data_IF_148474550479
#
_entry.id   IF_148474550479
#
_cell.length_a   1.000
_cell.length_b   1.000
_cell.length_c   1.000
_cell.angle_alpha   90.00
_cell.angle_beta   90.00
_cell.angle_gamma   90.00
#
_symmetry.space_group_name_H-M   'P 1'
#
loop_
_entity.id
_entity.type
_entity.pdbx_description
1 polymer ?
#
# COMPACT_ATOMS: atom_id res chain seq x y z
N UNK A 1 70.33 -49.33 -16.13
CA UNK A 1 68.94 -50.27 -16.10
C UNK A 1 67.36 -48.69 -15.69
N UNK A 2 67.16 -48.44 -16.75
CA UNK A 2 65.99 -47.61 -16.63
C UNK A 2 65.07 -47.68 -16.85
N UNK A 3 64.55 -47.30 -15.66
CA UNK A 3 63.01 -47.62 -14.98
C UNK A 3 62.03 -46.45 -15.68
N UNK A 4 61.58 -46.78 -16.68
CA UNK A 4 60.03 -45.95 -17.32
C UNK A 4 58.63 -45.98 -16.65
N UNK A 5 58.27 -45.56 -15.80
CA UNK A 5 57.21 -45.62 -14.74
C UNK A 5 56.02 -44.38 -16.33
N UNK A 6 55.26 -45.81 -16.65
CA UNK A 6 54.11 -45.15 -17.54
C UNK A 6 53.12 -44.26 -16.60
N UNK A 7 53.06 -42.55 -16.69
CA UNK A 7 51.99 -41.87 -16.61
C UNK A 7 50.47 -42.29 -17.23
N UNK A 8 49.67 -43.12 -15.99
CA UNK A 8 48.49 -43.21 -16.14
C UNK A 8 47.43 -42.01 -16.08
N UNK A 9 47.55 -41.27 -17.66
CA UNK A 9 46.64 -40.23 -17.50
C UNK A 9 45.37 -40.75 -17.39
N UNK A 10 44.29 -40.48 -15.95
CA UNK A 10 43.12 -40.15 -15.52
C UNK A 10 42.18 -39.64 -16.58
N UNK A 11 41.41 -39.68 -17.11
CA UNK A 11 40.81 -38.68 -18.06
C UNK A 11 39.34 -39.00 -17.41
N UNK A 12 38.97 -38.14 -16.17
CA UNK A 12 37.81 -37.72 -15.83
C UNK A 12 36.72 -37.03 -16.40
N UNK A 13 36.24 -38.03 -17.30
CA UNK A 13 34.67 -37.84 -17.57
C UNK A 13 33.39 -36.96 -17.01
N UNK A 14 33.87 -35.72 -16.32
CA UNK A 14 32.36 -35.37 -16.04
C UNK A 14 31.46 -34.87 -16.64
N UNK A 15 30.08 -35.92 -16.03
CA UNK A 15 29.03 -35.72 -17.09
C UNK A 15 28.68 -34.57 -16.84
N UNK A 16 28.44 -33.73 -17.75
CA UNK A 16 27.79 -32.26 -17.85
C UNK A 16 26.42 -32.74 -17.59
N UNK A 17 25.68 -32.67 -16.35
CA UNK A 17 24.34 -32.49 -16.19
C UNK A 17 24.12 -31.67 -16.96
N UNK A 18 23.63 -31.38 -17.80
CA UNK A 18 23.09 -30.76 -18.56
C UNK A 18 21.46 -30.15 -17.67
N UNK A 19 20.59 -29.90 -17.05
CA UNK A 19 19.92 -29.15 -16.87
C UNK A 19 18.67 -28.86 -17.91
N UNK A 20 18.45 -29.36 -18.60
CA UNK A 20 17.02 -28.67 -19.52
C UNK A 20 16.14 -28.45 -18.38
N UNK A 21 16.29 -26.77 -18.60
CA UNK A 21 15.14 -26.24 -17.94
C UNK A 21 14.12 -26.14 -18.69
N UNK A 22 13.31 -27.33 -18.20
CA UNK A 22 12.02 -27.61 -18.67
C UNK A 22 11.22 -26.21 -18.73
N UNK A 23 11.01 -25.82 -19.50
CA UNK A 23 10.10 -24.48 -20.44
C UNK A 23 8.55 -24.87 -19.54
N UNK A 24 8.15 -24.42 -18.83
CA UNK A 24 6.60 -25.75 -18.89
C UNK A 24 5.95 -24.37 -19.66
N UNK A 25 5.18 -25.14 -20.19
CA UNK A 25 4.14 -23.98 -20.62
C UNK A 25 3.19 -23.34 -20.01
N UNK A 26 2.87 -22.17 -20.06
CA UNK A 26 2.02 -21.55 -19.91
C UNK A 26 0.78 -21.62 -19.92
N UNK A 27 0.00 -22.39 -19.15
CA UNK A 27 -2.03 -22.65 -19.41
C UNK A 27 -2.81 -21.68 -19.10
N UNK A 28 -4.19 -21.55 -19.49
CA UNK A 28 -4.82 -20.90 -18.84
C UNK A 28 -5.25 -21.53 -17.51
N UNK A 29 -5.20 -22.36 -16.86
CA UNK A 29 -5.06 -23.06 -15.82
C UNK A 29 -4.06 -22.58 -14.77
N UNK A 30 -2.97 -22.97 -15.31
CA UNK A 30 -1.71 -21.75 -14.51
C UNK A 30 -2.30 -20.55 -14.46
N UNK A 31 -2.22 -19.67 -15.02
CA UNK A 31 -2.84 -17.92 -15.24
C UNK A 31 -3.69 -18.34 -13.95
N UNK A 32 -4.61 -18.80 -13.86
CA UNK A 32 -5.54 -18.80 -13.16
C UNK A 32 -5.25 -19.28 -11.91
N UNK A 33 -4.19 -19.81 -11.80
CA UNK A 33 -3.31 -20.72 -10.31
C UNK A 33 -3.12 -19.67 -9.19
N UNK A 34 -3.03 -20.18 -7.93
CA UNK A 34 -2.74 -19.31 -6.96
C UNK A 34 -1.27 -18.76 -6.66
N UNK A 35 -0.66 -20.23 -7.44
CA UNK A 35 0.98 -20.46 -7.77
C UNK A 35 0.89 -19.25 -8.43
N UNK A 36 0.49 -18.92 -9.59
CA UNK A 36 1.10 -17.59 -11.21
C UNK A 36 0.67 -16.68 -10.22
N UNK A 37 -0.71 -16.30 -9.56
CA UNK A 37 -0.58 -15.33 -8.79
C UNK A 37 0.30 -14.67 -7.91
N UNK A 38 0.86 -15.74 -6.99
CA UNK A 38 1.94 -15.51 -6.25
C UNK A 38 3.35 -15.17 -6.93
N UNK A 39 3.54 -15.45 -8.26
CA UNK A 39 4.92 -15.53 -8.96
C UNK A 39 4.65 -13.97 -9.76
N UNK A 40 3.51 -13.46 -10.25
CA UNK A 40 3.11 -12.57 -10.78
C UNK A 40 2.79 -11.31 -9.89
N UNK A 41 2.50 -11.67 -8.62
CA UNK A 41 2.66 -10.27 -7.53
C UNK A 41 3.66 -9.72 -7.83
N UNK A 42 3.42 -7.81 -7.58
CA UNK A 42 4.70 -7.26 -7.30
C UNK A 42 4.64 -7.00 -6.45
N UNK A 43 5.36 -6.24 -5.51
CA UNK A 43 5.09 -5.30 -4.63
C UNK A 43 4.40 -3.75 -4.46
N UNK A 44 3.33 -3.82 -3.49
CA UNK A 44 2.66 -2.71 -3.73
C UNK A 44 3.99 -1.42 -3.38
N UNK A 45 3.72 -0.09 -3.67
CA UNK A 45 5.19 0.73 -3.39
C UNK A 45 4.48 1.64 -3.48
N UNK A 46 5.13 3.18 -2.58
CA UNK A 46 4.97 4.56 -2.25
C UNK A 46 6.22 4.75 -2.98
N UNK A 47 6.94 5.74 -3.89
CA UNK A 47 7.88 6.97 -3.60
C UNK A 47 7.21 7.94 -2.89
N UNK A 48 8.56 8.13 -1.96
CA UNK A 48 8.49 9.48 -1.26
C UNK A 48 9.19 10.47 -1.70
N UNK A 49 9.14 11.96 -1.01
CA UNK A 49 9.91 13.18 -1.47
C UNK A 49 11.30 13.08 -1.23
N UNK A 50 11.65 12.38 -0.14
CA UNK A 50 13.04 12.21 0.39
C UNK A 50 13.55 10.87 -0.59
N UNK A 51 13.44 10.37 -1.89
CA UNK A 51 13.86 9.74 -2.71
C UNK A 51 14.63 8.06 -1.76
N UNK A 52 13.43 7.81 -0.85
CA UNK A 52 12.84 6.33 -0.35
C UNK A 52 11.43 5.88 -0.93
N UNK A 53 11.26 4.63 -0.42
CA UNK A 53 10.28 4.27 -0.61
C UNK A 53 9.77 3.16 0.75
N UNK A 54 8.13 3.38 0.59
CA UNK A 54 7.48 2.75 0.71
C UNK A 54 7.07 1.10 0.42
N UNK A 55 7.43 -0.19 0.89
CA UNK A 55 6.91 -1.47 0.18
C UNK A 55 6.03 -2.56 1.06
N UNK A 56 5.12 -3.04 0.73
CA UNK A 56 4.69 -3.71 1.24
C UNK A 56 4.33 -5.19 -0.24
N UNK A 57 4.63 -5.90 0.94
CA UNK A 57 5.10 -7.51 0.08
C UNK A 57 3.40 -8.59 0.02
N UNK A 58 2.67 -7.82 -0.99
CA UNK A 58 1.41 -9.00 -1.07
C UNK A 58 1.75 -10.68 -1.48
N UNK A 59 3.18 -11.10 -1.60
CA UNK A 59 3.23 -12.47 -1.60
C UNK A 59 3.13 -13.00 -0.06
N UNK A 60 3.28 -12.17 0.84
CA UNK A 60 3.54 -12.27 1.79
C UNK A 60 2.18 -13.03 2.27
N UNK A 61 1.68 -14.07 3.77
CA UNK A 61 0.47 -13.98 4.26
C UNK A 61 0.31 -12.79 4.29
N UNK A 62 -1.70 -12.76 4.78
CA UNK A 62 -2.13 -11.49 4.84
C UNK A 62 -1.79 -10.71 6.37
N UNK A 63 -1.50 -12.08 7.29
CA UNK A 63 -1.32 -11.97 8.72
C UNK A 63 -0.09 -11.29 8.74
N UNK A 64 0.94 -11.65 8.27
CA UNK A 64 2.65 -11.56 8.25
C UNK A 64 2.93 -9.46 7.06
N UNK A 65 1.91 -9.08 6.23
CA UNK A 65 2.19 -7.88 5.74
C UNK A 65 2.54 -6.80 6.65
N UNK A 66 3.23 -6.41 6.54
CA UNK A 66 3.87 -4.81 7.50
C UNK A 66 4.25 -4.08 5.94
N UNK A 67 4.00 -2.91 6.36
CA UNK A 67 5.38 -2.13 5.89
C UNK A 67 6.72 -2.11 5.75
N UNK A 68 7.71 -1.79 4.82
CA UNK A 68 8.87 -1.56 4.77
C UNK A 68 9.47 -0.95 4.20
N UNK A 69 10.48 0.43 4.83
CA UNK A 69 11.26 1.53 3.98
C UNK A 69 12.34 0.75 3.43
N UNK A 70 12.44 1.28 1.97
CA UNK A 70 13.71 1.21 0.88
C UNK A 70 14.44 2.14 0.84
N UNK A 71 15.33 1.92 1.19
CA UNK A 71 16.08 3.12 0.75
C UNK A 71 17.50 3.04 -0.48
N UNK A 72 17.01 3.88 -1.76
CA UNK A 72 17.77 2.93 -3.23
C UNK A 72 19.31 2.89 -3.16
N UNK A 73 19.93 3.53 -2.18
CA UNK A 73 21.48 4.24 -1.63
C UNK A 73 21.38 2.24 -1.05
N UNK A 74 21.08 1.68 -0.76
CA UNK A 74 21.10 0.84 0.52
C UNK A 74 19.80 -0.33 0.43
N UNK A 75 19.59 -1.16 -1.24
CA UNK A 75 18.27 -1.93 -1.48
C UNK A 75 18.31 -3.21 -0.56
N UNK A 76 19.65 -3.67 -0.10
CA UNK A 76 19.76 -4.81 0.64
C UNK A 76 18.97 -4.80 2.18
N UNK A 77 18.99 -3.40 2.76
CA UNK A 77 18.60 -3.10 4.03
C UNK A 77 17.30 -2.59 3.55
N UNK A 78 16.15 -3.62 3.95
CA UNK A 78 14.86 -3.13 4.23
C UNK A 78 14.34 -2.93 5.99
N UNK A 79 13.64 -2.16 6.26
CA UNK A 79 13.23 -1.22 7.43
C UNK A 79 11.74 -1.63 7.83
N UNK A 80 11.18 -2.39 8.91
CA UNK A 80 10.03 -2.57 9.05
C UNK A 80 9.51 -0.97 9.71
N UNK A 81 8.94 -0.52 9.52
CA UNK A 81 8.40 1.41 9.65
C UNK A 81 7.26 1.25 10.79
N UNK A 82 6.56 0.17 10.91
CA UNK A 82 5.34 0.02 12.15
C UNK A 82 5.03 -1.26 12.44
N UNK A 83 4.65 -1.21 13.46
CA UNK A 83 4.42 -2.88 14.58
C UNK A 83 2.73 -2.70 14.44
N UNK A 84 2.64 -3.82 13.50
CA UNK A 84 1.40 -4.05 12.44
C UNK A 84 0.35 -4.81 13.62
N UNK A 85 0.63 -5.41 14.55
CA UNK A 85 0.50 -5.82 15.51
C UNK A 85 -0.23 -4.83 16.61
N UNK A 86 0.32 -3.96 17.00
CA UNK A 86 -0.27 -2.63 17.76
C UNK A 86 -1.55 -1.79 16.74
N UNK A 87 -0.59 -1.59 15.66
CA UNK A 87 -1.87 -0.72 14.67
C UNK A 87 -2.99 -1.10 14.45
N UNK A 88 -2.92 -2.78 14.11
CA UNK A 88 -4.44 -3.88 14.15
C UNK A 88 -5.06 -3.42 15.29
N UNK A 89 -4.34 -3.61 16.82
CA UNK A 89 -5.18 -3.55 18.01
C UNK A 89 -5.55 -1.99 18.13
N UNK A 90 -5.08 -1.29 17.62
CA UNK A 90 -5.30 0.01 17.84
C UNK A 90 -6.88 0.76 17.07
N UNK A 91 -6.31 0.16 16.15
CA UNK A 91 -8.26 -0.03 14.78
C UNK A 91 -9.21 -0.59 15.66
N UNK A 92 -8.99 -2.20 15.87
CA UNK A 92 -9.69 -2.55 16.77
C UNK A 92 -10.31 -2.14 17.66
N UNK A 93 -9.71 -1.15 18.65
CA UNK A 93 -10.39 -0.48 19.95
C UNK A 93 -11.23 0.62 19.38
N UNK A 94 -11.27 1.31 18.65
CA UNK A 94 -11.68 2.50 17.66
C UNK A 94 -12.81 1.97 17.00
N UNK A 95 -13.09 0.69 16.51
CA UNK A 95 -14.44 0.55 15.63
C UNK A 95 -14.86 -0.84 15.97
N UNK A 96 -14.10 -1.27 16.96
CA UNK A 96 -14.48 -2.82 17.42
C UNK A 96 -14.11 -4.35 16.51
N UNK A 97 -13.99 -5.15 17.32
CA UNK A 97 -13.09 -6.46 16.34
C UNK A 97 -13.58 -6.47 15.17
N UNK A 98 -15.42 -6.98 15.64
CA UNK A 98 -16.26 -7.79 14.60
C UNK A 98 -16.07 -6.68 13.07
N UNK A 99 -15.76 -5.45 13.77
CA UNK A 99 -15.74 -4.44 12.67
C UNK A 99 -14.39 -3.94 11.56
N UNK A 100 -13.48 -4.48 12.03
CA UNK A 100 -12.09 -4.16 12.08
C UNK A 100 -11.33 -5.11 10.92
N UNK A 101 -10.31 -4.93 10.00
CA UNK A 101 -9.51 -5.59 9.66
C UNK A 101 -8.84 -6.47 10.85
N UNK A 102 -8.17 -7.85 10.90
CA UNK A 102 -7.69 -8.42 11.36
C UNK A 102 -5.59 -8.67 10.84
N UNK A 103 -5.94 -7.73 9.71
CA UNK A 103 -4.51 -7.58 9.29
C UNK A 103 -3.98 -5.87 8.27
N UNK A 104 -3.26 -5.73 8.70
CA UNK A 104 -2.78 -4.20 8.08
C UNK A 104 -2.87 -4.56 6.49
N UNK A 105 -3.67 -3.29 5.98
CA UNK A 105 -4.06 -3.36 4.37
C UNK A 105 -2.84 -2.05 4.06
N UNK A 106 -3.15 -2.05 2.72
CA UNK A 106 -1.98 -0.77 1.80
C UNK A 106 -3.13 0.39 2.16
N UNK A 107 -3.05 1.93 2.26
CA UNK A 107 -3.70 2.31 2.37
C UNK A 107 -4.17 3.39 1.09
N UNK A 108 -5.18 4.23 1.61
CA UNK A 108 -5.50 5.01 0.29
C UNK A 108 -4.40 5.87 -0.36
N UNK A 109 -3.37 6.55 0.64
CA UNK A 109 -2.65 7.36 0.31
C UNK A 109 -1.10 7.23 1.81
N UNK A 110 -0.29 7.55 1.02
CA UNK A 110 0.78 8.34 2.52
C UNK A 110 0.90 9.45 2.14
N UNK A 111 1.40 9.87 3.65
CA UNK A 111 2.03 11.47 2.99
C UNK A 111 3.27 11.80 2.84
N UNK A 112 3.72 12.38 2.20
CA UNK A 112 5.26 13.00 1.85
C UNK A 112 6.50 12.43 2.18
N UNK A 113 6.53 12.73 3.43
CA UNK A 113 7.50 11.95 4.51
C UNK A 113 7.38 10.44 4.33
N UNK A 114 6.71 9.64 4.23
CA UNK A 114 5.39 8.28 4.64
C UNK A 114 5.59 8.47 6.12
N UNK A 115 4.94 9.25 6.78
CA UNK A 115 4.95 9.38 8.51
C UNK A 115 3.51 8.68 8.51
N UNK A 116 2.67 9.04 8.18
CA UNK A 116 1.44 9.08 8.05
C UNK A 116 1.05 8.23 6.88
N UNK A 117 -0.38 7.13 7.27
CA UNK A 117 -0.91 6.77 6.02
C UNK A 117 -2.35 6.78 6.17
N UNK A 118 -3.42 6.84 5.27
CA UNK A 118 -4.55 7.47 4.80
C UNK A 118 -5.42 6.40 5.19
N UNK A 119 -6.68 6.28 5.49
CA UNK A 119 -7.46 5.44 5.33
C UNK A 119 -8.93 5.76 5.28
N UNK A 120 -10.00 4.57 4.74
CA UNK A 120 -11.22 4.80 5.03
C UNK A 120 -11.92 3.36 5.53
N UNK A 121 -12.18 3.00 6.69
CA UNK A 121 -13.17 2.29 7.24
C UNK A 121 -14.56 2.05 7.46
N UNK A 122 -15.53 1.58 6.92
CA UNK A 122 -16.74 1.97 7.05
C UNK A 122 -17.20 3.04 6.18
N UNK A 123 -17.48 4.30 6.77
CA UNK A 123 -17.71 5.33 6.62
C UNK A 123 -16.81 6.56 6.83
N UNK A 124 -15.46 6.42 7.74
CA UNK A 124 -15.32 7.36 8.06
C UNK A 124 -13.77 7.30 7.84
N UNK A 125 -13.11 8.17 8.24
CA UNK A 125 -11.57 8.39 7.47
C UNK A 125 -10.51 8.19 8.97
N UNK A 126 -9.62 7.50 8.85
CA UNK A 126 -8.38 6.96 9.57
C UNK A 126 -6.95 7.71 8.92
N UNK A 127 -6.68 8.13 10.33
CA UNK A 127 -4.76 8.27 10.47
C UNK A 127 -4.05 7.21 10.79
N UNK A 128 -3.00 6.39 10.65
CA UNK A 128 -2.22 5.62 10.96
C UNK A 128 -0.82 6.66 10.90
N UNK A 129 -0.25 6.85 12.24
CA UNK A 129 0.56 7.13 12.66
C UNK A 129 1.84 5.80 12.58
N UNK A 130 2.90 5.97 11.70
CA UNK A 130 4.11 4.75 11.66
C UNK A 130 4.72 4.54 12.63
N UNK A 131 5.46 6.10 13.10
CA UNK A 131 6.33 5.88 14.03
C UNK A 131 5.55 5.60 15.61
N UNK A 132 4.58 5.85 15.38
CA UNK A 132 3.75 5.01 17.20
C UNK A 132 2.98 4.21 16.92
N UNK A 133 3.05 3.79 15.17
CA UNK A 133 1.96 2.43 15.22
C UNK A 133 0.76 2.62 15.33
N UNK A 134 -0.01 3.31 15.47
CA UNK A 134 -1.45 3.64 16.31
C UNK A 134 -2.10 4.44 15.23
N UNK A 135 -3.95 4.15 14.93
CA UNK A 135 -4.63 4.56 14.10
C UNK A 135 -5.39 5.80 15.24
N UNK A 136 -5.62 6.80 14.27
CA UNK A 136 -6.64 8.22 15.25
C UNK A 136 -7.92 7.68 13.84
N UNK A 137 -9.09 8.26 14.82
CA UNK A 137 -10.08 8.19 13.76
C UNK A 137 -10.43 9.78 13.70
N UNK A 138 -10.31 10.45 12.37
CA UNK A 138 -10.77 11.78 12.53
C UNK A 138 -11.87 12.50 11.87
N UNK A 139 -12.85 11.56 11.25
CA UNK A 139 -14.15 11.62 11.24
C UNK A 139 -15.01 10.52 12.21
N UNK A 140 -16.36 10.77 12.35
CA UNK A 140 -17.10 10.30 13.14
C UNK A 140 -18.74 10.65 12.73
N UNK A 141 -19.03 10.40 11.16
CA UNK A 141 -20.35 10.83 11.23
C UNK A 141 -21.24 9.27 10.88
N UNK A 142 -22.90 10.15 10.14
CA UNK A 142 -23.31 8.82 9.78
C UNK A 142 -23.25 8.82 8.67
N UNK A 143 -22.92 10.09 7.99
CA UNK A 143 -22.79 10.15 6.76
C UNK A 143 -21.71 9.79 6.07
N UNK A 144 -21.12 8.99 4.66
CA UNK A 144 -19.65 8.40 4.52
C UNK A 144 -18.53 9.92 3.90
N UNK A 145 -17.94 9.57 4.22
CA UNK A 145 -17.05 10.67 3.59
C UNK A 145 -16.40 9.83 2.04
N UNK A 146 -15.75 11.10 1.37
CA UNK A 146 -15.49 10.61 -0.16
C UNK A 146 -14.31 11.36 -0.34
N UNK A 147 -13.49 10.56 -1.04
CA UNK A 147 -11.99 11.33 -1.38
C UNK A 147 -11.38 11.66 -1.07
N UNK A 148 -10.77 10.90 0.19
CA UNK A 148 -10.27 11.82 1.25
C UNK A 148 -9.13 11.75 0.96
N UNK A 149 -7.87 13.36 1.14
CA UNK A 149 -6.69 13.56 0.76
C UNK A 149 -5.42 13.89 1.33
N UNK A 150 -4.36 13.68 1.59
CA UNK A 150 -3.17 14.63 2.33
C UNK A 150 -3.01 15.65 1.70
N UNK A 151 -2.98 17.47 2.13
CA UNK A 151 -2.59 18.22 2.10
C UNK A 151 -1.53 18.13 1.38
N UNK A 152 -0.56 18.88 0.09
CA UNK A 152 1.14 18.44 -0.14
C UNK A 152 1.96 18.74 0.89
N UNK A 153 1.98 19.50 2.57
CA UNK A 153 2.48 19.33 3.80
C UNK A 153 2.42 18.64 4.59
N UNK A 154 1.13 17.72 4.27
CA UNK A 154 0.92 16.51 5.47
C UNK A 154 -0.02 17.06 6.69
N UNK A 155 -0.06 18.43 6.99
CA UNK A 155 -0.97 18.91 7.80
C UNK A 155 -2.14 19.25 7.96
N UNK A 156 -3.10 18.48 6.70
CA UNK A 156 -4.53 18.70 6.67
C UNK A 156 -4.73 17.39 5.44
N UNK A 157 -5.92 16.67 5.98
CA UNK A 157 -6.72 16.34 4.90
C UNK A 157 -8.08 16.90 4.65
N UNK A 158 -8.15 17.16 3.17
CA UNK A 158 -9.55 17.22 2.08
C UNK A 158 -10.43 16.21 2.03
N UNK A 159 -11.37 16.47 2.16
CA UNK A 159 -12.70 15.24 1.89
C UNK A 159 -14.27 15.61 1.41
N UNK A 160 -15.02 15.20 1.04
CA UNK A 160 -16.36 15.86 0.51
C UNK A 160 -17.29 14.69 1.59
N UNK A 161 -18.10 15.32 2.33
CA UNK A 161 -19.35 14.82 2.95
C UNK A 161 -20.21 15.57 2.25
N UNK A 162 -21.69 14.60 2.10
CA UNK A 162 -22.83 15.28 1.58
C UNK A 162 -22.56 16.40 0.11
N UNK A 163 -21.68 16.10 -0.81
CA UNK A 163 -21.33 16.60 -1.37
C UNK A 163 -20.90 18.41 -1.67
N UNK A 164 -20.15 18.09 0.07
CA UNK A 164 -19.59 19.64 0.37
C UNK A 164 -18.13 19.18 0.71
N UNK A 165 -17.41 20.19 0.16
CA UNK A 165 -16.24 20.00 0.71
C UNK A 165 -15.42 20.74 2.34
N UNK A 166 -14.72 19.63 3.02
CA UNK A 166 -14.18 19.80 3.96
C UNK A 166 -12.60 19.53 4.21
N UNK A 167 -12.34 20.20 5.07
CA UNK A 167 -10.62 20.08 5.37
C UNK A 167 -10.90 19.77 6.60
N UNK A 168 -9.75 18.56 7.16
CA UNK A 168 -9.31 18.62 8.50
C UNK A 168 -7.83 18.80 9.01
N UNK A 169 -7.41 19.55 9.86
CA UNK A 169 -5.77 19.86 10.32
C UNK A 169 -5.51 18.53 11.53
N UNK A 170 -4.59 18.36 11.15
CA UNK A 170 -4.34 17.20 11.45
C UNK A 170 -3.55 17.88 12.92
N UNK A 171 -3.43 18.83 13.00
CA UNK A 171 -2.28 19.53 14.26
C UNK A 171 -3.29 19.68 15.28
N UNK A 172 -4.42 21.05 14.97
CA UNK A 172 -5.62 21.17 15.58
C UNK A 172 -6.54 20.49 16.29
N UNK A 173 -6.76 19.42 15.70
CA UNK A 173 -7.63 18.36 15.61
C UNK A 173 -9.36 19.13 15.43
N UNK A 174 -9.12 19.53 14.12
CA UNK A 174 -10.34 20.38 14.26
C UNK A 174 -10.90 20.29 12.68
N UNK A 175 -12.12 19.79 11.93
CA UNK A 175 -12.36 19.85 10.99
C UNK A 175 -13.31 21.71 10.76
N UNK A 176 -13.28 22.00 9.17
CA UNK A 176 -14.00 23.23 8.59
C UNK A 176 -14.09 22.63 7.24
N UNK A 177 -15.66 22.57 7.30
CA UNK A 177 -16.54 22.53 6.29
C UNK A 177 -16.45 23.95 5.41
N UNK A 178 -15.83 24.24 4.16
CA UNK A 178 -15.66 24.92 3.15
C UNK A 178 -16.98 25.10 2.41
N UNK A 179 -17.40 24.40 1.55
CA UNK A 179 -18.73 24.82 1.12
C UNK A 179 -20.24 24.45 1.54
N UNK A 180 -20.89 25.15 1.18
CA UNK A 180 -22.54 25.01 1.82
C UNK A 180 -23.28 24.78 0.78
N UNK A 181 -23.56 24.73 -0.36
CA UNK A 181 -24.28 24.78 -1.20
C UNK A 181 -24.25 23.18 -2.22
N UNK A 182 -23.94 22.52 -1.65
CA UNK A 182 -23.61 20.67 -1.80
C UNK A 182 -24.86 20.41 -2.05
N UNK A 183 -25.53 19.56 -3.21
CA UNK A 183 -26.70 19.12 -3.42
C UNK A 183 -26.79 17.77 -4.37
N UNK A 184 -28.01 17.24 -4.59
CA UNK A 184 -27.80 16.01 -6.20
C UNK A 184 -27.12 16.71 -7.27
N UNK A 185 -27.09 18.14 -7.58
CA UNK A 185 -26.94 18.62 -8.58
C UNK A 185 -25.52 19.46 -8.79
N UNK A 186 -25.20 19.97 -7.86
CA UNK A 186 -24.14 20.63 -7.02
C UNK A 186 -23.05 19.91 -6.43
N UNK A 187 -21.75 19.36 -6.81
CA UNK A 187 -21.35 18.70 -6.52
C UNK A 187 -19.22 19.24 -6.21
N UNK A 188 -19.60 19.51 -5.05
CA UNK A 188 -18.03 20.20 -4.49
C UNK A 188 -17.15 19.10 -4.11
N UNK A 189 -16.28 19.32 -4.63
CA UNK A 189 -14.76 18.29 -4.80
C UNK A 189 -15.17 17.10 -5.36
N UNK A 190 -15.91 16.87 -6.13
CA UNK A 190 -15.96 15.13 -6.35
C UNK A 190 -16.53 15.99 -8.11
N UNK A 191 -16.24 14.79 -8.90
CA UNK A 191 -16.38 15.21 -10.39
C UNK A 191 -18.11 14.21 -10.73
N UNK A 192 -18.49 14.40 -12.01
CA UNK A 192 -19.90 14.15 -12.16
C UNK A 192 -19.42 12.92 -12.76
N UNK A 193 -20.44 11.81 -12.97
CA UNK A 193 -19.96 10.23 -13.64
C UNK A 193 -19.10 10.05 -14.73
N UNK A 194 -19.44 11.09 -15.65
CA UNK A 194 -18.92 11.02 -17.30
C UNK A 194 -17.41 11.05 -16.98
N UNK A 195 -16.88 12.44 -16.02
CA UNK A 195 -15.89 12.92 -16.06
C UNK A 195 -15.08 11.67 -15.37
N UNK A 196 -15.29 11.07 -14.27
CA UNK A 196 -14.79 10.02 -13.51
C UNK A 196 -14.75 8.51 -13.40
N UNK A 197 -15.58 8.36 -14.69
CA UNK A 197 -15.58 7.30 -15.20
C UNK A 197 -14.92 7.08 -16.88
N UNK A 198 -15.10 7.97 -17.54
CA UNK A 198 -14.63 8.12 -19.16
C UNK A 198 -13.39 8.48 -19.40
N UNK A 199 -13.50 9.34 -18.65
CA UNK A 199 -12.20 10.72 -18.59
C UNK A 199 -10.62 10.21 -17.82
N UNK A 200 -11.13 10.45 -16.27
CA UNK A 200 -10.05 10.82 -15.40
C UNK A 200 -9.65 9.19 -14.63
N UNK A 201 -10.93 8.32 -14.40
CA UNK A 201 -10.72 7.10 -13.67
C UNK A 201 -10.53 7.65 -12.50
N UNK A 202 -11.09 8.54 -11.82
CA UNK A 202 -10.72 8.73 -10.38
C UNK A 202 -12.09 9.76 -9.99
N UNK A 203 -12.83 9.86 -8.52
CA UNK A 203 -13.58 10.68 -8.42
C UNK A 203 -13.54 12.18 -8.01
N UNK A 204 -11.93 12.58 -7.27
CA UNK A 204 -11.87 13.79 -7.16
C UNK A 204 -11.34 14.83 -8.32
N UNK A 205 -11.27 15.94 -7.44
CA UNK A 205 -10.73 16.81 -8.53
C UNK A 205 -9.74 17.45 -8.48
N UNK A 206 -9.07 17.06 -7.56
CA UNK A 206 -7.47 17.64 -7.16
C UNK A 206 -7.49 18.86 -6.33
N UNK A 207 -7.70 18.52 -4.71
CA UNK A 207 -8.26 20.02 -4.03
C UNK A 207 -7.46 20.77 -3.34
N UNK A 208 -5.90 20.55 -3.89
CA UNK A 208 -4.55 21.38 -3.35
C UNK A 208 -3.92 21.60 -4.85
#
# INVERSE_FOLDING_TARGET
>A
MNRIIPFLLILCLIPRVYSEERKEKITVEWIQSDEANTIAAVHQYQWLDNNTAILFDVRQPKEERTFQKLDPRRPSELFTVVDREKAVASLQRSIGEEDSTKYLQWPLAFDQDGKLALYMYKKDIFILDLAVSEFRRITETETAEKSPRFSPDGSRVAFVRENDLYVYDLERNREKRLTRDGSKTILNGTLSWVYWEEIFGRQDIGYW
#
